data_IF_012190374580
#
_entry.id   IF_012190374580
#
_cell.length_a   1.000
_cell.length_b   1.000
_cell.length_c   1.000
_cell.angle_alpha   90.00
_cell.angle_beta   90.00
_cell.angle_gamma   90.00
#
_symmetry.space_group_name_H-M   'P 1'
#
loop_
_entity.id
_entity.type
_entity.pdbx_description
1 polymer ?
#
# COMPACT_ATOMS: atom_id res chain seq x y z
N UNK A 1 -18.55 10.87 20.25
CA UNK A 1 -17.77 9.85 20.74
C UNK A 1 -16.18 10.47 21.22
N UNK A 2 -15.68 10.97 22.39
CA UNK A 2 -14.74 11.37 22.31
C UNK A 2 -13.59 10.23 22.67
N UNK A 3 -12.72 10.86 22.37
CA UNK A 3 -11.31 9.55 22.18
C UNK A 3 -10.53 10.16 23.42
N UNK A 4 -11.04 9.19 24.33
CA UNK A 4 -9.94 9.07 25.87
C UNK A 4 -8.77 8.92 25.96
N UNK A 5 -8.13 8.22 24.70
CA UNK A 5 -6.64 8.07 24.49
C UNK A 5 -5.32 9.11 25.02
N UNK A 6 -5.67 10.62 24.55
CA UNK A 6 -4.58 11.42 24.82
C UNK A 6 -4.66 11.78 26.36
N UNK A 7 -5.92 12.07 26.71
CA UNK A 7 -5.80 12.44 27.92
C UNK A 7 -5.42 11.41 29.53
N UNK A 8 -5.69 9.90 29.17
CA UNK A 8 -5.31 9.32 30.03
C UNK A 8 -3.31 8.96 30.23
N UNK A 9 -3.02 9.40 28.76
CA UNK A 9 -1.33 9.83 28.91
C UNK A 9 -0.92 10.54 29.22
N UNK A 10 -1.36 12.36 29.27
CA UNK A 10 -0.85 13.21 29.94
C UNK A 10 -1.41 13.09 31.55
N UNK A 11 -2.44 12.84 31.95
CA UNK A 11 -3.26 12.49 33.40
C UNK A 11 -1.90 11.79 34.09
N UNK A 12 -1.58 10.40 33.76
CA UNK A 12 -0.34 9.47 34.09
C UNK A 12 0.71 9.97 34.47
N UNK A 13 0.77 11.11 33.16
CA UNK A 13 2.54 11.46 33.10
C UNK A 13 2.67 12.54 34.62
N UNK A 14 1.44 13.35 34.71
CA UNK A 14 0.95 14.30 35.94
C UNK A 14 1.00 13.64 36.98
N UNK A 15 0.54 12.40 37.13
CA UNK A 15 0.35 11.83 38.19
C UNK A 15 1.77 11.27 39.14
N UNK A 16 2.69 10.36 37.98
CA UNK A 16 3.70 10.16 38.13
C UNK A 16 4.81 11.21 38.59
N UNK A 17 4.95 12.05 38.09
CA UNK A 17 5.65 13.20 38.09
C UNK A 17 5.39 14.25 39.48
N UNK A 18 3.91 14.52 39.94
CA UNK A 18 3.49 14.68 41.41
C UNK A 18 4.00 13.67 42.41
N UNK A 19 3.64 12.64 42.49
CA UNK A 19 4.17 11.62 43.00
C UNK A 19 5.84 12.01 43.21
N UNK A 20 6.88 11.83 42.59
CA UNK A 20 7.97 12.05 42.35
C UNK A 20 8.30 13.12 43.13
N UNK A 21 7.56 14.22 42.81
CA UNK A 21 8.00 15.49 43.77
C UNK A 21 7.55 15.48 45.33
N UNK A 22 6.59 14.57 45.38
CA UNK A 22 5.96 14.46 46.48
C UNK A 22 7.25 13.72 47.80
N UNK A 23 7.28 12.77 46.81
CA UNK A 23 8.82 12.00 47.25
C UNK A 23 10.02 12.90 47.65
N UNK A 24 10.73 13.86 46.99
CA UNK A 24 11.43 14.59 46.84
C UNK A 24 11.14 15.64 48.07
N UNK A 25 10.11 15.77 48.54
CA UNK A 25 9.56 17.03 49.43
C UNK A 25 9.16 16.34 50.44
N UNK A 26 9.34 15.00 50.90
CA UNK A 26 9.07 14.80 52.13
C UNK A 26 10.57 14.30 52.91
N UNK A 27 11.76 13.97 52.06
CA UNK A 27 12.81 13.75 52.96
C UNK A 27 13.21 12.61 52.52
N UNK A 28 12.41 11.78 51.91
CA UNK A 28 12.44 9.86 51.68
C UNK A 28 13.64 9.83 50.62
N UNK A 29 14.06 10.60 49.88
CA UNK A 29 15.01 10.62 48.79
C UNK A 29 15.91 11.22 49.20
N UNK A 30 16.71 11.76 50.52
CA UNK A 30 17.66 12.37 51.03
C UNK A 30 18.77 11.57 51.06
N UNK A 31 18.73 9.99 50.79
CA UNK A 31 19.74 8.89 50.88
C UNK A 31 19.92 8.09 49.41
N UNK A 32 19.25 8.94 48.49
CA UNK A 32 18.92 7.92 47.47
C UNK A 32 19.78 8.60 45.71
N UNK A 33 21.10 8.01 45.57
CA UNK A 33 21.80 8.95 44.51
C UNK A 33 20.70 8.93 43.25
N UNK A 34 20.87 10.21 42.82
CA UNK A 34 19.85 10.98 42.03
C UNK A 34 20.31 10.20 40.29
N UNK A 35 21.71 9.31 40.01
CA UNK A 35 22.46 8.72 39.15
C UNK A 35 22.20 7.41 38.98
N UNK A 36 21.02 6.82 39.64
CA UNK A 36 20.29 5.31 40.07
C UNK A 36 18.96 5.88 39.73
N UNK A 37 18.26 6.82 39.86
CA UNK A 37 16.84 7.22 39.50
C UNK A 37 16.21 7.39 37.76
N UNK A 38 17.46 8.23 37.37
CA UNK A 38 17.45 8.64 35.34
C UNK A 38 17.65 7.33 34.86
N UNK A 39 18.53 6.33 35.09
CA UNK A 39 18.10 5.41 34.30
C UNK A 39 17.09 4.59 34.85
N UNK A 40 16.64 4.19 35.71
CA UNK A 40 15.58 3.51 36.22
C UNK A 40 14.59 3.94 35.40
N UNK A 41 13.98 5.71 35.78
CA UNK A 41 13.32 6.21 34.88
C UNK A 41 13.29 5.99 33.50
N UNK A 42 14.01 5.72 32.92
CA UNK A 42 14.60 5.96 31.11
C UNK A 42 13.99 4.48 30.84
N UNK A 43 14.50 3.36 31.85
CA UNK A 43 14.30 2.06 31.14
C UNK A 43 12.32 1.33 31.65
N UNK A 44 11.99 2.15 32.67
CA UNK A 44 10.28 1.82 32.98
C UNK A 44 9.50 2.96 32.43
N UNK A 45 10.34 3.78 31.88
CA UNK A 45 9.62 4.49 30.11
C UNK A 45 9.53 3.74 28.95
N UNK A 46 10.89 3.52 28.63
CA UNK A 46 11.03 2.64 27.36
C UNK A 46 10.56 1.00 27.63
N UNK A 47 10.26 0.81 28.48
CA UNK A 47 9.29 -0.67 28.65
C UNK A 47 7.94 -0.07 29.06
N UNK A 48 7.17 0.39 29.35
CA UNK A 48 5.89 1.31 29.31
C UNK A 48 5.24 1.59 27.80
N UNK A 49 6.54 2.11 26.84
CA UNK A 49 6.19 2.57 25.88
C UNK A 49 6.23 1.22 24.71
N UNK A 50 6.73 0.29 25.23
CA UNK A 50 7.05 -0.84 24.29
C UNK A 50 5.81 -2.05 24.50
N UNK A 51 5.13 -1.73 26.10
CA UNK A 51 3.98 -2.09 26.67
C UNK A 51 2.75 -1.74 26.46
N UNK A 52 2.88 -0.41 25.75
CA UNK A 52 1.89 0.18 25.61
C UNK A 52 1.27 0.25 23.66
N UNK A 53 2.88 -0.49 23.31
CA UNK A 53 2.10 -0.59 21.95
C UNK A 53 2.01 -2.15 21.43
N UNK A 54 2.18 -2.95 22.40
CA UNK A 54 2.08 -4.66 22.93
C UNK A 54 0.47 -4.34 23.16
N UNK A 55 -0.78 -3.17 23.50
CA UNK A 55 -1.69 -3.53 23.77
C UNK A 55 -2.86 -4.52 23.22
N UNK A 56 -3.66 -5.10 23.74
CA UNK A 56 -4.25 -5.74 22.88
C UNK A 56 -4.92 -5.76 21.23
N UNK A 57 -4.38 -6.04 20.36
CA UNK A 57 -4.33 -5.86 18.96
C UNK A 57 -5.52 -5.82 18.87
N UNK A 58 -6.03 -4.00 18.56
CA UNK A 58 -7.73 -3.49 18.36
C UNK A 58 -8.83 -4.58 17.61
N UNK A 59 -9.61 -4.36 17.69
CA UNK A 59 -10.36 -5.89 17.00
C UNK A 59 -10.55 -5.44 15.39
N UNK A 60 -9.89 -6.53 14.98
CA UNK A 60 -9.99 -6.51 13.26
C UNK A 60 -11.89 -5.97 12.97
N UNK A 61 -11.95 -4.21 12.44
CA UNK A 61 -12.96 -4.18 11.82
C UNK A 61 -12.79 -4.61 10.39
N UNK A 62 -14.20 -4.46 9.49
CA UNK A 62 -14.51 -5.25 8.69
C UNK A 62 -15.28 -3.84 8.04
N UNK A 63 -15.16 -3.28 6.99
CA UNK A 63 -15.88 -2.64 6.01
C UNK A 63 -16.40 -3.23 4.42
N UNK A 64 -17.22 -3.37 3.97
CA UNK A 64 -17.79 -3.67 2.85
C UNK A 64 -18.73 -3.04 2.21
N UNK A 65 -18.23 -2.59 0.85
CA UNK A 65 -18.83 -1.73 -0.37
C UNK A 65 -18.81 -2.45 -1.47
N UNK A 66 -20.35 -2.17 -1.95
CA UNK A 66 -20.28 -2.44 -3.14
C UNK A 66 -21.34 -1.67 -4.22
N UNK A 67 -21.36 -1.10 -5.17
CA UNK A 67 -22.03 0.27 -6.07
C UNK A 67 -22.63 -0.36 -7.53
N UNK A 68 -23.28 -0.12 -7.94
CA UNK A 68 -23.86 -0.98 -9.65
C UNK A 68 -22.89 0.07 -10.17
N UNK A 69 -22.64 0.15 -11.13
CA UNK A 69 -21.62 0.27 -12.39
C UNK A 69 -22.92 1.60 -13.15
N UNK A 70 -24.18 1.48 -13.75
CA UNK A 70 -25.11 2.21 -13.75
C UNK A 70 -24.57 2.19 -15.58
N UNK A 71 -24.26 3.69 -16.09
CA UNK A 71 -24.04 4.13 -17.62
C UNK A 71 -22.48 3.91 -17.57
N UNK A 72 -21.65 4.07 -17.03
CA UNK A 72 -19.97 3.66 -17.00
C UNK A 72 -19.40 3.10 -17.95
N UNK A 73 -18.81 3.56 -18.61
CA UNK A 73 -18.24 3.54 -19.63
C UNK A 73 -16.48 3.25 -19.51
N UNK A 74 -15.93 3.57 -18.56
CA UNK A 74 -15.13 3.69 -17.85
C UNK A 74 -14.85 4.20 -16.72
N UNK A 75 -14.23 3.35 -16.26
CA UNK A 75 -13.56 3.49 -14.25
C UNK A 75 -12.38 4.03 -13.78
N UNK A 76 -11.85 4.38 -12.80
CA UNK A 76 -10.89 4.37 -12.02
C UNK A 76 -10.61 3.96 -10.87
N UNK A 77 -9.91 3.46 -10.10
CA UNK A 77 -9.65 2.87 -9.06
C UNK A 77 -8.10 4.03 -8.58
N UNK A 78 -8.69 4.22 -7.42
CA UNK A 78 -7.50 5.11 -6.13
C UNK A 78 -7.64 4.38 -5.14
N UNK A 79 -6.51 4.07 -4.81
CA UNK A 79 -5.82 3.38 -3.59
C UNK A 79 -4.74 4.39 -2.61
N UNK A 80 -5.40 5.01 -1.66
CA UNK A 80 -4.78 5.72 -0.66
C UNK A 80 -4.33 5.10 0.74
N UNK A 81 -3.64 4.41 0.97
CA UNK A 81 -3.42 3.71 1.82
C UNK A 81 -2.14 3.80 2.50
N UNK A 82 -1.60 3.26 3.82
CA UNK A 82 -0.53 3.95 4.48
C UNK A 82 0.88 2.53 4.12
N UNK A 83 -0.37 1.04 4.65
CA UNK A 83 0.59 -0.04 4.51
C UNK A 83 -0.33 -1.25 4.47
N UNK A 84 -0.10 -2.24 3.86
CA UNK A 84 -0.87 -3.76 3.97
C UNK A 84 -0.68 -4.26 3.06
N UNK A 85 -1.80 -5.23 2.84
CA UNK A 85 -2.38 -5.74 1.41
C UNK A 85 -3.38 -5.48 0.64
N UNK A 86 -3.31 -5.49 -0.82
CA UNK A 86 -3.73 -5.48 -1.37
C UNK A 86 -4.31 -6.27 -2.71
N UNK A 87 -5.58 -6.66 -2.99
CA UNK A 87 -5.59 -7.84 -3.82
C UNK A 87 -6.76 -7.13 -4.79
N UNK A 88 -6.77 -6.76 -5.80
CA UNK A 88 -7.56 -6.08 -7.17
C UNK A 88 -8.18 -7.14 -7.78
N UNK A 89 -8.95 -7.39 -7.80
CA UNK A 89 -8.83 -8.36 -9.31
C UNK A 89 -10.07 -8.46 -10.14
N UNK A 90 -9.87 -8.13 -11.28
CA UNK A 90 -11.44 -8.43 -12.24
C UNK A 90 -12.22 -9.38 -12.16
N UNK A 91 -13.41 -9.44 -11.82
CA UNK A 91 -14.41 -10.14 -12.31
C UNK A 91 -16.10 -9.89 -12.87
N UNK A 92 -16.45 -11.10 -13.33
CA UNK A 92 -17.60 -10.57 -13.89
C UNK A 92 -18.91 -10.39 -12.64
N UNK A 93 -19.09 -9.37 -12.25
CA UNK A 93 -19.65 -8.32 -11.19
C UNK A 93 -21.85 -8.54 -11.77
N UNK A 94 -21.70 -9.11 -13.09
CA UNK A 94 -23.21 -8.50 -13.44
C UNK A 94 -23.25 -6.83 -13.62
N UNK A 95 -24.18 -6.40 -12.89
CA UNK A 95 -24.83 -5.25 -12.99
C UNK A 95 -23.88 -4.43 -11.74
N UNK A 96 -23.10 -4.53 -10.80
CA UNK A 96 -22.31 -3.81 -9.87
C UNK A 96 -21.08 -3.35 -11.01
N UNK A 97 -20.49 -2.57 -10.20
CA UNK A 97 -19.09 -1.40 -10.83
C UNK A 97 -17.90 -2.09 -9.89
N UNK A 98 -17.89 -2.26 -8.58
CA UNK A 98 -17.41 -3.08 -7.37
C UNK A 98 -17.89 -3.77 -6.58
N UNK A 99 -16.52 -4.67 -5.81
CA UNK A 99 -17.18 -4.78 -4.54
C UNK A 99 -15.85 -5.16 -4.17
N UNK A 100 -15.78 -4.29 -2.31
CA UNK A 100 -14.32 -4.63 -1.53
C UNK A 100 -15.23 -4.95 -0.35
N UNK A 101 -14.02 -5.83 0.02
CA UNK A 101 -13.70 -6.30 1.37
C UNK A 101 -12.77 -5.67 1.86
N UNK A 102 -13.10 -5.30 3.18
CA UNK A 102 -11.56 -4.68 4.05
C UNK A 102 -11.00 -4.64 5.28
N UNK A 103 -10.64 -5.23 5.67
CA UNK A 103 -10.13 -6.01 6.92
C UNK A 103 -9.26 -4.77 7.83
N UNK A 104 -9.60 -3.83 8.50
CA UNK A 104 -8.81 -3.21 9.14
C UNK A 104 -7.99 -3.14 10.38
N UNK A 105 -7.46 -3.09 11.49
CA UNK A 105 -7.35 -1.88 12.88
C UNK A 105 -6.64 -0.67 12.71
N UNK A 106 -7.72 -0.40 13.38
CA UNK A 106 -7.78 1.55 13.87
C UNK A 106 -8.51 2.59 13.39
N UNK A 107 -8.05 2.98 12.26
CA UNK A 107 -8.99 4.12 11.90
C UNK A 107 -9.56 3.40 10.41
N UNK A 108 -10.98 3.33 9.99
CA UNK A 108 -11.70 2.91 8.99
C UNK A 108 -11.49 3.22 7.70
N UNK A 109 -10.83 2.85 6.91
CA UNK A 109 -10.72 2.92 5.29
C UNK A 109 -12.04 3.31 4.78
N UNK A 110 -12.09 4.60 4.37
CA UNK A 110 -13.15 5.03 3.16
C UNK A 110 -13.74 4.53 1.83
N UNK A 111 -14.44 4.46 1.60
CA UNK A 111 -14.41 4.01 -0.04
C UNK A 111 -15.59 4.94 -0.58
N UNK A 112 -15.17 5.68 -1.89
CA UNK A 112 -16.21 6.89 -2.27
C UNK A 112 -16.26 6.87 -3.40
N UNK A 113 -17.46 6.28 -4.28
CA UNK A 113 -17.64 6.56 -5.85
C UNK A 113 -18.13 7.96 -6.36
N UNK A 114 -17.41 8.57 -6.84
CA UNK A 114 -17.18 9.66 -7.43
C UNK A 114 -17.89 9.55 -9.24
N UNK A 115 -19.16 9.03 -9.20
CA UNK A 115 -20.03 9.21 -9.86
C UNK A 115 -19.79 9.85 -11.26
N UNK A 116 -19.63 11.32 -11.12
CA UNK A 116 -19.32 12.26 -12.17
C UNK A 116 -17.91 11.76 -12.92
N UNK A 117 -16.51 11.04 -12.09
CA UNK A 117 -16.01 11.26 -12.76
C UNK A 117 -15.64 9.54 -13.04
N UNK A 118 -16.54 8.82 -12.55
CA UNK A 118 -16.28 7.13 -12.28
C UNK A 118 -15.03 6.87 -11.74
N UNK A 119 -15.10 7.47 -10.62
CA UNK A 119 -13.56 7.57 -9.76
C UNK A 119 -13.72 6.78 -8.04
N UNK A 120 -13.72 5.24 -8.37
CA UNK A 120 -13.85 4.41 -7.16
C UNK A 120 -12.51 4.75 -5.94
N UNK A 121 -12.65 5.72 -4.99
CA UNK A 121 -11.60 5.78 -3.95
C UNK A 121 -11.29 5.54 -2.74
N UNK A 122 -10.20 4.73 -2.27
CA UNK A 122 -10.50 3.68 -1.25
C UNK A 122 -8.96 4.61 -0.31
N UNK A 123 -9.70 5.12 0.57
CA UNK A 123 -8.50 5.95 1.46
C UNK A 123 -8.77 5.68 2.96
N UNK A 124 -7.66 5.70 3.49
CA UNK A 124 -7.30 5.81 5.23
C UNK A 124 -6.62 7.09 5.53
N UNK A 125 -7.27 7.85 6.41
CA UNK A 125 -6.73 8.60 7.18
C UNK A 125 -5.12 8.13 7.86
N UNK A 126 -4.05 8.52 7.37
CA UNK A 126 -3.04 8.62 8.67
C UNK A 126 -3.17 9.62 9.54
N UNK A 127 -3.24 8.43 10.91
CA UNK A 127 -3.01 9.01 12.43
C UNK A 127 -2.18 9.04 12.59
N UNK A 128 -1.37 10.28 13.33
CA UNK A 128 0.28 10.16 13.30
C UNK A 128 0.39 9.48 14.60
N UNK A 129 -0.24 9.68 15.21
CA UNK A 129 -0.34 8.84 16.86
C UNK A 129 -0.38 7.42 16.74
N UNK A 130 -1.86 6.64 15.58
CA UNK A 130 -1.88 5.08 16.07
C UNK A 130 -1.41 4.22 15.16
N UNK A 131 0.14 4.96 14.79
CA UNK A 131 0.78 4.00 14.50
C UNK A 131 0.53 3.59 12.42
N UNK A 132 1.60 2.92 11.52
CA UNK A 132 0.75 2.23 10.72
C UNK A 132 0.07 0.75 10.88
N UNK A 133 -1.18 0.70 10.93
CA UNK A 133 -1.97 -0.43 10.94
C UNK A 133 -1.68 -0.82 9.65
N UNK A 134 -2.31 -2.62 10.15
CA UNK A 134 -2.07 -2.85 8.63
C UNK A 134 -2.92 -3.23 8.09
N UNK A 135 -3.36 -3.14 7.03
CA UNK A 135 -4.99 -3.02 6.40
C UNK A 135 -4.84 -4.18 5.15
N UNK A 136 -5.79 -4.84 5.17
CA UNK A 136 -5.97 -5.85 3.99
C UNK A 136 -7.51 -5.55 3.36
N UNK A 137 -7.10 -5.20 1.73
CA UNK A 137 -7.99 -4.64 0.93
C UNK A 137 -8.10 -5.90 0.01
N UNK A 138 -9.38 -6.30 -0.27
CA UNK A 138 -9.63 -7.42 -1.21
C UNK A 138 -10.64 -6.49 -1.90
N UNK A 139 -10.39 -6.37 -3.58
CA UNK A 139 -11.19 -5.45 -4.59
C UNK A 139 -11.75 -6.61 -5.18
N UNK A 140 -12.94 -6.42 -5.72
CA UNK A 140 -13.59 -7.09 -7.18
C UNK A 140 -14.19 -6.48 -7.79
N UNK A 141 -13.44 -5.78 -9.25
CA UNK A 141 -14.14 -4.88 -9.96
C UNK A 141 -14.69 -5.47 -11.38
N UNK A 142 -15.52 -4.93 -11.80
CA UNK A 142 -16.22 -5.33 -13.16
C UNK A 142 -15.13 -5.18 -14.32
N UNK A 143 -15.57 -6.33 -15.17
CA UNK A 143 -14.58 -6.70 -16.72
C UNK A 143 -15.54 -6.18 -17.70
N UNK A 144 -16.75 -5.55 -17.20
CA UNK A 144 -17.11 -5.45 -18.26
C UNK A 144 -17.19 -3.90 -18.72
N UNK A 145 -16.16 -3.20 -18.19
CA UNK A 145 -15.49 -1.90 -18.70
C UNK A 145 -13.80 -1.76 -18.44
N UNK A 146 -13.26 -1.00 -19.29
CA UNK A 146 -11.48 -0.81 -19.10
C UNK A 146 -11.49 0.09 -17.56
N UNK A 147 -10.41 0.01 -17.11
CA UNK A 147 -10.01 0.60 -16.01
C UNK A 147 -8.64 0.99 -15.82
N UNK A 148 -8.57 2.19 -14.98
CA UNK A 148 -7.39 3.44 -14.46
C UNK A 148 -7.56 2.75 -13.59
N UNK A 149 -5.95 2.37 -13.22
CA UNK A 149 -5.23 2.15 -11.59
C UNK A 149 -4.37 3.11 -10.53
N UNK A 150 -4.61 3.85 -9.85
CA UNK A 150 -3.64 4.61 -9.01
C UNK A 150 -3.62 4.62 -7.62
N UNK A 151 -1.98 3.93 -7.28
CA UNK A 151 -2.09 3.48 -6.03
C UNK A 151 -0.68 4.61 -5.30
N UNK A 152 -1.16 5.48 -4.30
CA UNK A 152 -0.67 6.36 -3.56
C UNK A 152 -0.17 5.39 -1.67
N UNK A 153 0.69 4.89 -1.62
CA UNK A 153 1.09 3.44 -0.75
C UNK A 153 2.48 3.93 0.22
N UNK A 154 2.51 3.40 1.44
CA UNK A 154 3.95 3.52 2.16
C UNK A 154 5.04 1.94 1.40
N UNK A 155 4.56 0.93 2.27
CA UNK A 155 4.79 -0.27 2.21
C UNK A 155 3.73 -1.19 2.05
N UNK A 156 3.40 -2.02 0.78
CA UNK A 156 2.31 -3.09 0.54
C UNK A 156 3.13 -4.18 -0.11
N UNK A 157 2.09 -4.68 0.17
CA UNK A 157 1.82 -6.53 -1.03
C UNK A 157 0.38 -6.18 -2.04
N UNK A 158 0.93 -5.89 -2.81
CA UNK A 158 -0.28 -5.57 -3.74
C UNK A 158 -0.27 -6.99 -5.11
N UNK A 159 -1.49 -7.89 -5.14
CA UNK A 159 -1.91 -8.32 -6.36
C UNK A 159 -2.70 -7.66 -7.18
N UNK A 160 -2.50 -7.12 -8.39
CA UNK A 160 -3.83 -6.50 -9.36
C UNK A 160 -3.98 -7.56 -10.33
N UNK A 161 -4.94 -8.41 -10.25
CA UNK A 161 -5.34 -8.79 -12.19
C UNK A 161 -6.69 -8.74 -12.34
N UNK A 162 -5.86 -8.27 -13.66
CA UNK A 162 -6.63 -7.65 -14.71
C UNK A 162 -6.77 -8.66 -15.96
N UNK A 163 -6.31 -9.81 -15.33
CA UNK A 163 -6.11 -10.79 -16.99
C UNK A 163 -7.46 -10.82 -17.94
N UNK A 164 -8.75 -10.47 -17.71
CA UNK A 164 -10.08 -10.57 -17.96
C UNK A 164 -11.01 -9.33 -18.27
N UNK A 165 -9.87 -8.17 -17.64
CA UNK A 165 -10.58 -6.48 -18.20
C UNK A 165 -8.99 -5.85 -18.65
N UNK A 166 -9.69 -4.87 -19.71
CA UNK A 166 -8.87 -4.10 -20.39
C UNK A 166 -8.20 -3.37 -19.15
N UNK A 167 -6.81 -2.86 -18.87
CA UNK A 167 -6.17 -1.56 -18.37
C UNK A 167 -5.31 -0.53 -19.05
N UNK A 168 -6.85 0.60 -19.06
CA UNK A 168 -5.87 1.33 -19.75
C UNK A 168 -4.57 2.62 -18.98
N UNK A 169 -4.56 2.42 -17.97
CA UNK A 169 -3.41 2.82 -17.29
C UNK A 169 -3.12 2.38 -15.33
N UNK A 170 -1.72 2.05 -15.37
CA UNK A 170 -1.36 1.02 -14.08
C UNK A 170 -0.26 2.60 -13.25
N UNK A 171 -0.33 2.96 -12.67
CA UNK A 171 0.25 4.40 -11.80
C UNK A 171 0.37 3.95 -10.01
N UNK A 172 1.86 3.66 -9.55
CA UNK A 172 1.77 3.20 -8.34
C UNK A 172 2.65 3.80 -7.70
N UNK A 173 2.40 4.44 -6.79
CA UNK A 173 3.74 5.50 -5.87
C UNK A 173 3.83 4.78 -4.61
N UNK A 174 5.22 3.75 -4.05
CA UNK A 174 5.23 3.37 -2.71
C UNK A 174 6.77 3.46 -2.05
N UNK A 175 6.60 3.11 -1.15
CA UNK A 175 8.06 2.55 -0.29
C UNK A 175 8.63 1.45 -0.93
N UNK A 176 8.30 0.56 -0.17
CA UNK A 176 9.51 -0.68 0.12
C UNK A 176 8.21 -1.70 -0.29
N UNK A 177 8.10 -2.60 -1.56
CA UNK A 177 6.78 -3.36 -1.92
C UNK A 177 7.21 -4.16 -2.88
N UNK A 178 6.42 -5.06 -2.88
CA UNK A 178 6.43 -6.51 -3.80
C UNK A 178 5.34 -6.31 -4.45
N UNK A 179 4.82 -6.20 -6.13
CA UNK A 179 3.75 -5.99 -6.99
C UNK A 179 3.54 -6.89 -7.87
N UNK A 180 2.36 -7.93 -8.00
CA UNK A 180 2.18 -9.07 -9.27
C UNK A 180 1.22 -8.06 -9.66
N UNK A 181 1.05 -8.57 -10.82
CA UNK A 181 0.20 -7.75 -12.02
C UNK A 181 0.04 -8.83 -12.99
N UNK A 182 -1.40 -9.13 -13.30
CA UNK A 182 -2.03 -9.72 -14.15
C UNK A 182 -2.20 -8.96 -15.26
N UNK A 183 -1.76 -9.30 -16.66
CA UNK A 183 -2.57 -8.15 -17.66
C UNK A 183 -3.37 -9.14 -18.90
N UNK A 184 -4.49 -8.58 -18.92
CA UNK A 184 -5.55 -9.05 -20.38
C UNK A 184 -4.49 -8.80 -21.73
N UNK A 185 -4.65 -8.81 -23.14
CA UNK A 185 -4.42 -8.48 -23.93
C UNK A 185 -4.25 -6.66 -24.61
N UNK A 186 -3.79 -6.10 -24.87
CA UNK A 186 -3.53 -4.53 -24.62
C UNK A 186 -4.36 -4.42 -26.08
N UNK A 187 -4.81 -3.54 -25.69
CA UNK A 187 -5.67 -2.20 -26.73
C UNK A 187 -5.28 -1.12 -26.59
N UNK A 188 -4.80 -0.65 -27.58
CA UNK A 188 -3.91 0.92 -27.48
C UNK A 188 -2.37 0.39 -27.10
N UNK A 189 -1.52 1.49 -26.18
CA UNK A 189 -1.00 1.94 -25.76
C UNK A 189 -1.02 1.94 -23.86
N UNK A 190 -1.03 1.20 -22.99
CA UNK A 190 -0.93 1.22 -21.87
C UNK A 190 -0.03 1.41 -21.33
N UNK A 191 0.09 2.50 -20.55
CA UNK A 191 1.24 3.30 -19.23
C UNK A 191 1.23 2.52 -18.12
N UNK A 192 2.67 1.63 -17.33
CA UNK A 192 2.60 1.56 -16.53
C UNK A 192 3.40 2.14 -15.63
N UNK A 193 3.34 2.76 -14.75
CA UNK A 193 4.35 3.55 -14.23
C UNK A 193 4.48 2.97 -12.66
N UNK A 194 5.58 2.79 -12.29
CA UNK A 194 5.81 2.02 -10.75
C UNK A 194 7.10 2.88 -9.75
N UNK A 195 6.75 3.22 -9.22
CA UNK A 195 7.66 4.37 -8.15
C UNK A 195 7.47 3.92 -7.00
N UNK A 196 9.16 3.85 -6.46
CA UNK A 196 9.06 3.68 -4.80
C UNK A 196 10.64 3.18 -4.77
N UNK A 197 11.12 2.50 -3.21
CA UNK A 197 12.33 3.09 -2.83
C UNK A 197 13.10 1.52 -3.09
N UNK A 198 12.56 0.54 -2.65
CA UNK A 198 12.93 -0.85 -2.86
C UNK A 198 11.58 -1.76 -3.22
N UNK A 199 11.74 -2.21 -4.79
CA UNK A 199 10.90 -2.81 -5.38
C UNK A 199 10.78 -4.49 -5.96
N UNK A 200 9.82 -5.30 -5.72
CA UNK A 200 9.18 -6.42 -6.49
C UNK A 200 8.73 -6.29 -7.40
N UNK A 201 8.52 -6.15 -8.93
CA UNK A 201 7.69 -6.74 -9.97
C UNK A 201 7.34 -7.55 -10.39
N UNK A 202 6.46 -7.91 -10.50
CA UNK A 202 6.11 -9.46 -10.98
C UNK A 202 5.04 -9.31 -12.38
N UNK A 203 5.02 -9.85 -13.54
CA UNK A 203 4.19 -8.88 -14.96
C UNK A 203 3.68 -9.95 -15.03
N UNK A 204 2.48 -10.73 -15.18
CA UNK A 204 1.96 -11.48 -16.55
C UNK A 204 1.13 -11.26 -17.41
N UNK A 205 2.09 -11.74 -18.24
CA UNK A 205 1.04 -11.38 -19.82
C UNK A 205 0.48 -12.38 -20.47
N UNK A 206 -0.18 -12.36 -21.70
CA UNK A 206 -0.64 -13.54 -22.28
C UNK A 206 0.32 -12.99 -23.63
N UNK A 207 0.60 -14.46 -23.91
CA UNK A 207 1.57 -14.86 -25.13
C UNK A 207 1.54 -13.97 -26.41
N UNK A 208 2.19 -12.92 -26.62
CA UNK A 208 2.53 -12.42 -27.78
C UNK A 208 2.01 -10.82 -27.77
N UNK A 209 1.90 -10.39 -25.97
CA UNK A 209 0.96 -9.26 -26.30
C UNK A 209 2.46 -8.25 -25.56
N UNK A 210 2.53 -7.53 -26.62
CA UNK A 210 3.95 -6.65 -26.54
C UNK A 210 3.93 -5.62 -25.60
N UNK A 211 5.18 -5.65 -25.16
CA UNK A 211 5.89 -4.99 -23.78
C UNK A 211 7.35 -4.55 -24.25
N UNK A 212 7.00 -3.20 -23.14
CA UNK A 212 8.58 -2.69 -23.06
C UNK A 212 8.95 -2.39 -21.73
N UNK A 213 9.88 -2.73 -21.03
CA UNK A 213 10.35 -2.72 -18.95
C UNK A 213 11.42 -1.60 -19.52
N UNK A 214 11.10 -0.15 -19.12
CA UNK A 214 12.38 0.81 -18.79
C UNK A 214 12.35 0.57 -17.09
N UNK A 215 13.40 0.35 -16.72
CA UNK A 215 13.70 0.58 -15.05
C UNK A 215 14.96 1.47 -14.63
N UNK A 216 15.04 2.41 -13.78
CA UNK A 216 15.88 3.09 -13.49
C UNK A 216 16.42 2.93 -12.08
N UNK A 217 17.15 2.69 -11.21
CA UNK A 217 17.53 2.40 -9.84
C UNK A 217 19.03 2.92 -9.53
N UNK A 218 19.57 2.35 -8.54
CA UNK A 218 20.84 2.07 -7.90
C UNK A 218 20.88 0.68 -8.14
N UNK A 219 20.09 -0.21 -7.78
CA UNK A 219 20.43 -1.69 -8.40
C UNK A 219 18.88 -2.24 -9.29
N UNK A 220 19.50 -2.49 -10.06
CA UNK A 220 18.40 -3.06 -11.21
C UNK A 220 19.07 -4.62 -12.03
N UNK A 221 17.69 -5.40 -11.89
CA UNK A 221 17.43 -6.35 -12.03
C UNK A 221 16.21 -6.56 -12.80
N UNK A 222 16.53 -7.12 -14.26
CA UNK A 222 15.18 -7.24 -15.22
C UNK A 222 15.44 -9.22 -15.77
N UNK A 223 14.18 -9.54 -15.55
CA UNK A 223 14.46 -10.80 -16.26
C UNK A 223 12.72 -11.06 -16.58
N UNK A 224 13.37 -11.48 -17.71
CA UNK A 224 11.93 -11.44 -18.78
C UNK A 224 12.49 -12.36 -19.94
N UNK A 225 10.95 -12.80 -20.44
CA UNK A 225 11.29 -14.49 -21.65
C UNK A 225 12.67 -15.10 -21.73
N UNK A 226 13.35 -14.93 -20.60
CA UNK A 226 14.52 -15.96 -20.29
C UNK A 226 15.90 -14.93 -20.73
N UNK A 227 15.27 -13.96 -20.98
CA UNK A 227 16.78 -12.71 -20.88
C UNK A 227 16.63 -12.13 -19.69
N UNK A 228 17.71 -12.13 -18.90
CA UNK A 228 18.91 -11.43 -17.85
C UNK A 228 19.14 -10.63 -18.07
N UNK A 229 18.88 -8.74 -17.28
CA UNK A 229 19.68 -7.73 -17.23
C UNK A 229 20.09 -7.24 -15.67
N UNK A 230 21.35 -6.50 -15.47
CA UNK A 230 21.49 -6.47 -14.05
C UNK A 230 22.43 -5.25 -14.49
N UNK A 231 22.43 -4.28 -13.71
CA UNK A 231 23.44 -3.36 -13.44
C UNK A 231 22.68 -2.03 -12.62
N UNK A 232 23.55 -0.72 -12.62
CA UNK A 232 22.96 0.38 -11.72
C UNK A 232 22.49 1.30 -13.43
N UNK A 233 21.63 2.21 -13.00
CA UNK A 233 21.01 3.07 -13.75
C UNK A 233 20.03 2.90 -14.64
N UNK A 234 19.96 2.80 -15.72
CA UNK A 234 18.40 2.58 -16.87
C UNK A 234 18.94 1.24 -17.20
N UNK A 235 18.06 0.21 -17.11
CA UNK A 235 18.00 -0.81 -18.20
C UNK A 235 16.60 -1.00 -18.89
N UNK A 236 16.78 -0.72 -20.12
CA UNK A 236 15.09 -1.30 -21.14
C UNK A 236 15.50 -2.68 -21.88
N UNK A 237 14.40 -3.10 -21.77
CA UNK A 237 13.94 -4.89 -22.05
C UNK A 237 12.69 -4.84 -23.20
N UNK A 238 12.60 -4.93 -24.16
CA UNK A 238 11.23 -4.99 -25.09
C UNK A 238 11.22 -6.54 -25.68
N UNK A 239 10.24 -6.78 -25.78
CA UNK A 239 9.40 -8.58 -26.28
C UNK A 239 9.84 -7.95 -27.66
N UNK A 240 9.95 -9.20 -28.38
CA UNK A 240 10.03 -9.11 -29.77
C UNK A 240 9.19 -8.57 -30.67
N UNK A 241 7.64 -8.97 -29.87
CA UNK A 241 6.39 -7.85 -30.92
C UNK A 241 6.57 -6.63 -31.24
N UNK A 242 6.91 -5.88 -29.64
CA UNK A 242 6.82 -4.62 -29.01
C UNK A 242 7.21 -3.71 -30.76
N UNK A 243 8.34 -3.59 -31.19
CA UNK A 243 8.62 -2.99 -32.44
C UNK A 243 7.63 -2.96 -33.07
N UNK A 244 6.94 -3.83 -33.78
CA UNK A 244 6.06 -4.22 -34.82
C UNK A 244 4.53 -4.12 -34.54
N UNK A 245 3.99 -4.09 -33.00
CA UNK A 245 2.82 -3.91 -32.05
C UNK A 245 2.49 -2.60 -32.17
N UNK A 246 1.00 -2.00 -32.91
CA UNK A 246 0.04 -0.73 -32.34
C UNK A 246 -0.50 -0.70 -31.12
N UNK A 247 -0.40 -1.97 -30.50
CA UNK A 247 -1.08 -2.36 -28.86
C UNK A 247 -0.12 -2.82 -28.09
N UNK A 248 0.29 -2.15 -26.81
CA UNK A 248 1.06 -3.10 -26.22
C UNK A 248 1.37 -2.39 -24.43
N UNK A 249 1.84 -2.99 -23.67
CA UNK A 249 2.54 -1.96 -22.35
C UNK A 249 3.79 -1.32 -22.12
N UNK A 250 3.57 0.28 -22.14
CA UNK A 250 5.01 0.47 -21.53
C UNK A 250 5.04 0.98 -20.14
N UNK A 251 6.02 -0.26 -19.69
CA UNK A 251 6.79 -0.05 -18.51
C UNK A 251 7.30 0.62 -17.89
N UNK A 252 7.46 1.76 -17.03
CA UNK A 252 8.38 2.43 -16.08
C UNK A 252 8.19 1.99 -14.90
N UNK A 253 9.75 1.72 -14.57
CA UNK A 253 9.67 1.31 -12.67
C UNK A 253 11.14 2.13 -12.43
N UNK A 254 10.99 2.72 -11.45
CA UNK A 254 11.63 3.84 -10.92
C UNK A 254 11.88 3.48 -9.47
N UNK A 255 13.00 3.41 -8.61
CA UNK A 255 13.15 3.64 -7.48
C UNK A 255 14.89 2.84 -7.08
N UNK A 256 15.26 2.65 -6.08
CA UNK A 256 16.82 2.30 -5.43
C UNK A 256 17.38 1.55 -5.78
N UNK A 257 16.04 0.07 -5.33
CA UNK A 257 16.13 -1.32 -5.79
C UNK A 257 15.64 -2.08 -6.59
N UNK A 258 15.93 -2.39 -7.90
CA UNK A 258 14.81 -2.63 -8.77
C UNK A 258 14.67 -4.07 -8.56
N UNK A 259 13.49 -5.22 -8.67
CA UNK A 259 13.69 -6.47 -9.33
C UNK A 259 12.28 -6.65 -10.18
N UNK A 260 12.57 -6.90 -11.74
CA UNK A 260 11.07 -6.68 -12.15
C UNK A 260 11.23 -8.31 -13.30
N UNK A 261 9.90 -8.57 -12.79
CA UNK A 261 10.11 -10.16 -13.55
C UNK A 261 9.22 -10.25 -14.71
N UNK A 262 9.02 -10.58 -15.88
CA UNK A 262 8.04 -10.30 -16.69
C UNK A 262 7.92 -11.95 -17.25
N UNK A 263 6.53 -12.76 -17.28
CA UNK A 263 6.59 -13.94 -17.83
C UNK A 263 4.97 -14.06 -18.98
N UNK A 264 5.13 -14.69 -19.83
CA UNK A 264 4.01 -14.78 -20.91
C UNK A 264 3.38 -16.31 -20.11
N UNK A 265 1.78 -16.20 -20.12
CA UNK A 265 0.97 -17.27 -19.65
C UNK A 265 0.55 -17.53 -20.84
#
# INVERSE_FOLDING_TARGET
>A
MWSRGPSLFWGGLLVIIGILFLLANTGVLENIDWNYIWPVFLIALGLWLILARIGPGGATAEVDSAEPREVLTKAKLEIAVGSGRIEVRSAALGDQLYKTHIEHAGTAPEVKLDRASGTVRISQRLDWFAGARRVRIEAQVTNAIPWEVSCSTGAIRGAFDFSTTELLAFECRTGASQIDLGLASPKGNAPIRIEGGALTVNIVRPAGAAIRVVATGGAVQIRADGVRLEGIGTRDWRSQEFDAAVDGYDVTVQGGALSVNVSAR
#
